data_IF_023727216260
#
_entry.id   IF_023727216260
#
_cell.length_a   1.000
_cell.length_b   1.000
_cell.length_c   1.000
_cell.angle_alpha   90.00
_cell.angle_beta   90.00
_cell.angle_gamma   90.00
#
_symmetry.space_group_name_H-M   'P 1'
#
loop_
_entity.id
_entity.type
_entity.pdbx_description
1 polymer ?
#
# COMPACT_ATOMS: atom_id res chain seq x y z
N UNK A 1 -44.59 -12.95 -8.70
CA UNK A 1 -43.78 -13.92 -8.46
C UNK A 1 -42.21 -13.56 -9.48
N UNK A 2 -41.54 -12.96 -8.45
CA UNK A 2 -40.68 -12.50 -8.28
C UNK A 2 -39.28 -13.03 -7.89
N UNK A 3 -38.33 -13.85 -8.57
CA UNK A 3 -37.69 -14.55 -8.52
C UNK A 3 -36.36 -13.70 -7.50
N UNK A 4 -35.78 -14.02 -5.98
CA UNK A 4 -35.14 -13.12 -5.25
C UNK A 4 -34.01 -13.96 -5.51
N UNK A 5 -32.80 -13.55 -5.98
CA UNK A 5 -31.72 -14.10 -7.08
C UNK A 5 -31.32 -14.34 -5.37
N UNK A 6 -31.25 -16.28 -5.25
CA UNK A 6 -30.32 -16.42 -4.10
C UNK A 6 -28.69 -15.86 -4.23
N UNK A 7 -28.59 -15.61 -2.96
CA UNK A 7 -27.96 -14.82 -2.37
C UNK A 7 -26.34 -15.88 -2.61
N UNK A 8 -25.21 -16.38 -3.19
CA UNK A 8 -24.45 -16.85 -2.83
C UNK A 8 -24.05 -16.72 -1.56
N UNK A 9 -23.47 -17.15 -0.68
CA UNK A 9 -23.21 -17.36 0.88
C UNK A 9 -22.08 -16.86 0.52
N UNK A 10 -21.94 -15.78 1.87
CA UNK A 10 -20.98 -14.95 2.36
C UNK A 10 -19.46 -15.77 2.87
N UNK A 11 -19.87 -17.38 3.25
CA UNK A 11 -19.01 -18.12 3.20
C UNK A 11 -18.11 -18.61 1.69
N UNK A 12 -18.70 -18.96 0.62
CA UNK A 12 -18.37 -18.74 -0.71
C UNK A 12 -17.21 -17.61 -1.48
N UNK A 13 -17.88 -16.51 -0.89
CA UNK A 13 -17.52 -14.98 -1.02
C UNK A 13 -15.89 -15.32 -0.67
N UNK A 14 -15.82 -15.33 0.83
CA UNK A 14 -14.94 -15.15 1.65
C UNK A 14 -13.52 -15.95 1.41
N UNK A 15 -13.71 -17.32 0.74
CA UNK A 15 -13.35 -18.08 0.68
C UNK A 15 -12.54 -17.90 -0.90
N UNK A 16 -13.15 -17.22 -1.72
CA UNK A 16 -12.72 -17.04 -3.63
C UNK A 16 -11.67 -15.51 -2.75
N UNK A 17 -12.01 -14.98 -2.05
CA UNK A 17 -11.32 -13.21 -1.52
C UNK A 17 -10.09 -14.13 -0.86
N UNK A 18 -10.01 -14.82 -0.02
CA UNK A 18 -8.83 -15.52 1.01
C UNK A 18 -7.98 -16.41 -0.70
N UNK A 19 -8.91 -16.94 -1.20
CA UNK A 19 -7.60 -17.54 -2.70
C UNK A 19 -6.96 -17.01 -3.44
N UNK A 20 -8.21 -15.82 -3.45
CA UNK A 20 -6.64 -15.19 -4.66
C UNK A 20 -6.28 -14.13 -4.05
N UNK A 21 -6.10 -13.22 -2.76
CA UNK A 21 -5.65 -12.77 -1.53
C UNK A 21 -3.72 -13.86 -1.22
N UNK A 22 -3.99 -15.26 -1.46
CA UNK A 22 -3.12 -16.12 -1.20
C UNK A 22 -1.91 -16.07 -2.92
N UNK A 23 -2.87 -16.11 -3.72
CA UNK A 23 -2.26 -16.13 -4.71
C UNK A 23 -1.61 -14.91 -5.56
N UNK A 24 -2.07 -13.70 -4.83
CA UNK A 24 -1.69 -12.49 -5.36
C UNK A 24 -0.41 -12.60 -4.75
N UNK A 25 -0.36 -12.95 -3.37
CA UNK A 25 1.25 -13.13 -2.74
C UNK A 25 2.04 -14.30 -2.90
N UNK A 26 1.27 -15.21 -3.45
CA UNK A 26 2.69 -16.18 -4.28
C UNK A 26 3.40 -15.68 -5.55
N UNK A 27 2.48 -15.13 -6.09
CA UNK A 27 2.93 -14.49 -7.28
C UNK A 27 2.95 -13.69 -7.74
N UNK A 28 2.82 -12.66 -7.08
CA UNK A 28 3.45 -11.11 -7.03
C UNK A 28 4.56 -10.51 -7.92
N UNK A 29 5.60 -11.52 -7.72
CA UNK A 29 7.22 -10.89 -8.40
C UNK A 29 6.60 -11.28 -9.93
N UNK A 30 5.82 -11.87 -10.96
CA UNK A 30 5.11 -12.23 -11.96
C UNK A 30 4.09 -10.67 -12.29
N UNK A 31 3.82 -10.06 -11.78
CA UNK A 31 3.12 -9.02 -11.52
C UNK A 31 1.93 -9.47 -12.88
N UNK A 32 0.92 -10.48 -12.20
CA UNK A 32 -0.20 -11.08 -12.83
C UNK A 32 -1.14 -10.05 -12.99
N UNK A 33 -1.88 -9.78 -14.46
CA UNK A 33 -2.83 -8.71 -15.11
C UNK A 33 -4.39 -9.42 -13.67
N UNK A 34 -5.06 -7.94 -14.03
CA UNK A 34 -6.60 -8.78 -13.23
C UNK A 34 -7.43 -9.70 -13.99
N UNK A 35 -6.85 -10.24 -14.92
CA UNK A 35 -7.21 -11.22 -15.78
C UNK A 35 -6.90 -12.69 -15.32
N UNK A 36 -5.70 -12.66 -15.50
CA UNK A 36 -5.14 -13.47 -14.98
C UNK A 36 -5.61 -14.37 -13.50
N UNK A 37 -5.40 -13.24 -12.82
CA UNK A 37 -6.28 -13.37 -11.27
C UNK A 37 -7.45 -14.18 -10.83
N UNK A 38 -8.15 -13.23 -12.20
CA UNK A 38 -9.75 -13.52 -12.40
C UNK A 38 -9.74 -15.03 -12.61
N UNK A 39 -9.28 -15.56 -14.01
CA UNK A 39 -9.35 -16.63 -14.29
C UNK A 39 -8.85 -17.88 -13.02
N UNK A 40 -7.97 -17.67 -12.23
CA UNK A 40 -7.72 -18.47 -11.25
C UNK A 40 -9.18 -18.73 -10.34
N UNK A 41 -9.39 -17.65 -10.27
CA UNK A 41 -10.58 -17.10 -9.19
C UNK A 41 -11.98 -17.99 -9.97
N UNK A 42 -12.00 -18.34 -10.99
CA UNK A 42 -13.11 -18.66 -12.16
C UNK A 42 -14.01 -17.61 -11.97
N UNK A 43 -13.73 -16.49 -12.03
CA UNK A 43 -14.79 -15.23 -12.08
C UNK A 43 -14.03 -14.23 -13.40
N UNK A 44 -15.25 -13.33 -13.24
CA UNK A 44 -15.25 -12.85 -15.04
C UNK A 44 -14.03 -11.29 -14.28
N UNK A 45 -13.33 -10.37 -14.34
CA UNK A 45 -12.59 -9.46 -14.03
C UNK A 45 -13.28 -8.38 -13.30
N UNK A 46 -14.30 -8.20 -13.99
CA UNK A 46 -15.23 -6.87 -13.35
C UNK A 46 -16.16 -7.62 -12.16
N UNK A 47 -16.28 -8.97 -12.11
CA UNK A 47 -17.18 -10.08 -10.61
C UNK A 47 -15.83 -9.84 -9.67
N UNK A 48 -14.72 -9.89 -10.19
CA UNK A 48 -13.66 -10.16 -9.13
C UNK A 48 -13.36 -9.24 -8.29
N UNK A 49 -13.07 -7.23 -9.55
CA UNK A 49 -12.73 -6.49 -8.93
C UNK A 49 -13.59 -6.10 -7.80
N UNK A 50 -15.05 -6.60 -8.31
CA UNK A 50 -16.43 -5.71 -7.29
C UNK A 50 -16.24 -6.85 -5.80
N UNK A 51 -16.26 -8.20 -6.11
CA UNK A 51 -15.99 -9.06 -4.83
C UNK A 51 -14.98 -8.16 -4.02
N UNK A 52 -13.67 -8.75 -4.76
CA UNK A 52 -12.11 -8.44 -3.82
C UNK A 52 -12.07 -7.19 -3.36
N UNK A 53 -13.07 -5.67 -4.22
CA UNK A 53 -12.85 -4.82 -3.34
C UNK A 53 -13.83 -4.65 -2.09
N UNK A 54 -14.76 -5.09 -2.14
CA UNK A 54 -16.06 -4.98 -1.47
C UNK A 54 -15.49 -5.85 -0.04
N UNK A 55 -14.51 -6.82 -0.17
CA UNK A 55 -14.17 -7.74 1.52
C UNK A 55 -12.86 -6.82 1.61
N UNK A 56 -12.23 -7.00 0.62
CA UNK A 56 -10.67 -6.26 1.12
C UNK A 56 -10.47 -4.69 1.05
N UNK A 57 -11.36 -3.80 0.90
CA UNK A 57 -11.31 -2.46 1.09
C UNK A 57 -10.34 -2.31 -0.26
N UNK A 58 -9.72 -2.52 -1.08
CA UNK A 58 -9.12 -2.40 -1.87
C UNK A 58 -8.77 -3.16 -2.54
N UNK A 59 -8.49 -2.63 -4.48
CA UNK A 59 -8.40 -3.22 -5.23
C UNK A 59 -7.88 -4.81 -5.73
N UNK A 60 -7.98 -5.95 -6.22
CA UNK A 60 -6.94 -6.89 -6.91
C UNK A 60 -5.38 -6.02 -7.07
N UNK A 61 -5.54 -5.00 -8.12
CA UNK A 61 -4.34 -4.25 -8.39
C UNK A 61 -3.57 -3.16 -7.71
N UNK A 62 -4.81 -2.73 -6.35
CA UNK A 62 -3.49 -1.89 -5.38
C UNK A 62 -3.39 -2.61 -4.62
N UNK A 63 -3.62 -4.35 -3.95
CA UNK A 63 -3.27 -5.28 -3.60
C UNK A 63 -1.84 -5.49 -3.82
N UNK A 64 -1.96 -6.10 -5.29
CA UNK A 64 -0.59 -6.51 -5.83
C UNK A 64 0.38 -5.31 -5.42
N UNK A 65 0.14 -4.04 -5.87
CA UNK A 65 0.96 -3.01 -5.65
C UNK A 65 1.57 -2.56 -4.29
N UNK A 66 0.71 -3.23 -3.52
CA UNK A 66 1.20 -3.01 -2.00
C UNK A 66 2.18 -4.24 -1.60
N UNK A 67 1.60 -5.12 -2.05
CA UNK A 67 2.58 -6.36 -1.72
C UNK A 67 4.11 -5.90 -2.50
N UNK A 68 3.93 -5.36 -3.49
CA UNK A 68 4.97 -4.74 -4.52
C UNK A 68 6.18 -4.04 -3.79
N UNK A 69 5.32 -3.37 -3.79
CA UNK A 69 6.10 -1.81 -2.69
C UNK A 69 6.36 -2.04 -0.86
N UNK A 70 6.12 -3.50 -0.66
CA UNK A 70 6.47 -3.86 0.86
C UNK A 70 8.08 -4.43 0.41
N UNK A 71 7.72 -5.34 -0.72
CA UNK A 71 9.28 -5.88 -1.23
C UNK A 71 10.52 -4.44 -1.57
N UNK A 72 9.82 -3.79 -2.07
CA UNK A 72 10.78 -2.79 -2.70
C UNK A 72 11.42 -1.81 -1.70
N UNK A 73 10.50 -1.38 -0.48
CA UNK A 73 11.32 -1.06 0.58
C UNK A 73 12.45 -1.92 1.41
N UNK A 74 12.15 -3.35 1.24
CA UNK A 74 12.97 -4.10 2.40
C UNK A 74 14.33 -3.70 1.19
N UNK A 75 14.30 -4.43 0.05
CA UNK A 75 15.29 -4.11 -0.53
C UNK A 75 15.40 -3.18 -0.91
N UNK A 76 15.27 -1.80 -0.59
CA UNK A 76 15.89 -0.07 -1.11
C UNK A 76 16.71 -0.05 0.50
N UNK A 77 16.26 -0.47 1.66
CA UNK A 77 16.48 -0.26 3.36
C UNK A 77 17.91 -1.24 3.13
N UNK A 78 18.25 -2.52 2.30
CA UNK A 78 19.53 -3.53 2.68
C UNK A 78 20.04 -3.01 1.17
N UNK A 79 20.04 -1.49 0.87
CA UNK A 79 20.87 -0.74 0.17
C UNK A 79 21.05 -1.51 -1.35
N UNK A 80 19.75 -2.11 -1.97
CA UNK A 80 19.85 -2.14 -3.32
C UNK A 80 20.06 -0.83 -4.41
N UNK A 81 20.41 -0.78 -5.59
CA UNK A 81 19.84 0.04 -6.03
C UNK A 81 18.97 0.54 -6.70
N UNK A 82 18.33 1.40 -7.25
CA UNK A 82 16.81 1.30 -7.73
C UNK A 82 16.43 0.78 -8.56
N UNK A 83 17.59 0.57 -9.73
CA UNK A 83 17.59 -0.06 -10.97
C UNK A 83 17.25 -1.53 -10.37
N UNK A 84 17.90 -2.22 -9.77
CA UNK A 84 17.65 -3.60 -9.56
C UNK A 84 16.67 -3.93 -8.70
N UNK A 85 16.32 -2.86 -7.77
CA UNK A 85 15.11 -3.12 -7.16
C UNK A 85 13.55 -3.22 -7.95
N UNK A 86 14.09 -2.10 -8.87
CA UNK A 86 12.54 -2.27 -9.69
C UNK A 86 12.67 -4.11 -10.68
N UNK A 87 13.61 -3.98 -10.73
CA UNK A 87 13.62 -5.72 -11.57
C UNK A 87 12.96 -7.05 -10.85
N UNK A 88 14.00 -6.82 -9.42
CA UNK A 88 13.91 -7.61 -8.04
C UNK A 88 12.47 -7.79 -7.97
N UNK A 89 11.61 -6.67 -7.49
CA UNK A 89 9.95 -6.89 -7.50
C UNK A 89 9.10 -6.57 -8.45
N UNK A 90 9.84 -7.37 -9.81
CA UNK A 90 9.14 -7.40 -11.20
C UNK A 90 8.34 -6.83 -11.87
N UNK A 91 8.98 -5.19 -11.70
CA UNK A 91 8.71 -3.88 -12.35
C UNK A 91 9.70 -3.87 -13.89
N UNK A 92 8.47 -3.10 -14.77
CA UNK A 92 9.62 -3.06 -16.35
C UNK A 92 10.47 -2.19 -16.28
N UNK A 93 10.90 -1.28 -14.92
CA UNK A 93 12.12 -0.40 -14.72
C UNK A 93 11.63 0.58 -13.49
N UNK A 94 12.73 1.63 -13.54
CA UNK A 94 13.16 2.27 -12.83
C UNK A 94 11.82 3.51 -12.35
N UNK A 95 11.09 3.54 -13.60
CA UNK A 95 10.00 4.92 -13.92
C UNK A 95 8.50 4.13 -13.45
N UNK A 96 8.47 2.81 -12.97
CA UNK A 96 7.11 2.22 -12.65
C UNK A 96 7.69 2.37 -11.06
N UNK A 97 8.84 2.15 -10.47
CA UNK A 97 9.10 1.87 -9.27
C UNK A 97 9.26 3.50 -9.00
N UNK A 98 9.43 4.28 -8.92
CA UNK A 98 9.09 6.08 -8.87
C UNK A 98 7.47 6.09 -9.17
N UNK A 99 6.74 5.66 -9.58
CA UNK A 99 5.15 5.61 -9.57
C UNK A 99 4.48 5.24 -8.15
N UNK A 100 4.97 4.19 -8.13
CA UNK A 100 4.75 3.40 -6.85
C UNK A 100 4.93 4.11 -5.91
N UNK A 101 6.20 5.07 -5.62
CA UNK A 101 6.62 5.04 -4.64
C UNK A 101 6.01 6.41 -4.52
N UNK A 102 5.66 7.05 -5.72
CA UNK A 102 5.08 8.68 -4.90
C UNK A 102 3.87 8.50 -5.28
N UNK A 103 3.01 7.28 -5.43
CA UNK A 103 2.23 7.23 -5.12
C UNK A 103 1.38 6.50 -3.75
N UNK A 104 2.11 5.83 -3.26
CA UNK A 104 2.18 4.92 -2.10
C UNK A 104 2.66 5.41 -0.52
N UNK A 105 3.89 6.31 -1.05
CA UNK A 105 4.81 7.01 0.31
C UNK A 105 4.87 8.65 0.31
N UNK A 106 4.29 8.89 -0.94
CA UNK A 106 4.25 10.66 -0.83
C UNK A 106 5.83 11.11 -0.76
N UNK A 107 6.64 10.21 -2.07
CA UNK A 107 8.32 10.35 -1.88
C UNK A 107 8.48 9.76 -3.27
N UNK A 108 9.93 9.91 -3.15
CA UNK A 108 10.95 9.36 -4.42
C UNK A 108 11.44 7.91 -3.58
N UNK A 109 11.63 6.78 -4.22
CA UNK A 109 12.50 5.52 -4.02
C UNK A 109 13.52 6.31 -3.67
N UNK A 110 14.53 7.05 -4.07
CA UNK A 110 15.37 7.37 -3.87
C UNK A 110 15.60 8.29 -2.58
N UNK A 111 14.78 9.20 -2.40
CA UNK A 111 14.20 9.72 -0.42
C UNK A 111 14.29 9.01 0.22
N UNK A 112 12.79 7.92 -0.07
CA UNK A 112 12.86 6.71 0.45
C UNK A 112 14.38 5.87 1.43
N UNK A 113 15.57 5.56 0.32
CA UNK A 113 16.34 4.69 0.75
C UNK A 113 17.35 5.39 1.64
N UNK A 114 17.57 7.16 1.21
CA UNK A 114 18.14 8.19 2.46
C UNK A 114 17.80 8.36 3.31
N UNK A 115 16.14 7.43 3.98
CA UNK A 115 15.71 7.42 5.48
C UNK A 115 15.14 9.16 5.09
N UNK A 116 14.59 9.54 4.23
CA UNK A 116 14.26 10.66 3.87
C UNK A 116 14.87 12.03 3.94
N UNK A 117 16.47 12.08 3.65
CA UNK A 117 17.30 13.09 3.65
C UNK A 117 17.29 14.22 2.13
N UNK A 118 17.22 15.27 2.63
CA UNK A 118 16.68 16.03 2.00
C UNK A 118 14.85 16.36 1.75
N UNK A 119 14.41 16.03 2.66
CA UNK A 119 12.75 15.60 2.25
C UNK A 119 12.48 16.67 3.42
N UNK A 120 11.71 17.73 3.30
CA UNK A 120 10.78 18.26 4.32
C UNK A 120 9.53 17.72 4.65
N UNK A 121 9.34 17.16 5.78
CA UNK A 121 7.82 16.57 6.29
C UNK A 121 7.07 17.81 6.94
N UNK A 122 5.88 18.58 6.50
CA UNK A 122 5.38 18.89 7.46
C UNK A 122 4.16 18.05 8.15
N UNK A 123 4.10 18.21 9.77
CA UNK A 123 2.88 17.14 10.05
C UNK A 123 2.55 18.14 11.23
N UNK A 124 1.10 17.55 12.03
CA UNK A 124 -0.04 18.18 12.28
C UNK A 124 -0.45 17.48 13.11
N UNK A 125 -1.03 17.50 14.29
CA UNK A 125 -2.21 16.81 14.63
C UNK A 125 -3.64 17.25 14.79
N UNK A 126 -4.44 16.69 14.19
CA UNK A 126 -6.32 16.80 14.18
C UNK A 126 -6.79 15.80 14.76
N UNK A 127 -8.05 16.51 15.33
CA UNK A 127 -8.87 15.63 15.95
C UNK A 127 -9.97 14.84 15.07
N UNK A 128 -9.90 13.47 14.87
CA UNK A 128 -10.74 13.17 14.26
C UNK A 128 -11.64 12.26 14.61
N UNK A 129 -12.71 11.27 13.96
CA UNK A 129 -13.66 9.98 14.57
C UNK A 129 -13.16 8.77 15.38
N UNK A 130 -11.72 8.75 15.01
CA UNK A 130 -10.89 7.84 15.14
C UNK A 130 -9.83 8.37 16.44
N UNK A 131 -10.25 9.33 17.10
CA UNK A 131 -9.53 10.16 18.01
C UNK A 131 -7.99 11.27 17.86
N UNK A 132 -7.19 11.29 18.22
CA UNK A 132 -5.80 12.30 17.78
C UNK A 132 -5.22 11.82 16.73
N UNK A 133 -5.08 12.11 15.60
CA UNK A 133 -4.55 11.85 14.06
C UNK A 133 -3.66 12.67 13.91
N UNK A 134 -2.72 12.22 13.74
CA UNK A 134 -1.36 12.54 12.79
C UNK A 134 -0.90 13.07 11.90
N UNK A 135 -0.89 13.70 11.00
CA UNK A 135 -0.81 13.64 9.33
C UNK A 135 0.63 13.87 9.53
N UNK A 136 1.27 13.48 8.23
CA UNK A 136 2.40 13.95 7.84
C UNK A 136 2.58 13.98 6.34
N UNK A 137 2.67 15.00 5.58
CA UNK A 137 2.70 15.32 4.66
C UNK A 137 4.17 16.06 3.64
N UNK A 138 4.47 15.51 2.61
CA UNK A 138 5.83 16.00 1.52
C UNK A 138 5.23 16.80 0.70
N UNK A 139 5.95 17.03 -0.39
CA UNK A 139 5.56 17.98 -1.65
C UNK A 139 4.96 16.71 -2.52
N UNK A 140 5.26 15.75 -2.50
CA UNK A 140 4.45 14.44 -3.25
C UNK A 140 3.55 14.05 -2.57
N UNK A 141 2.70 14.25 -1.08
CA UNK A 141 1.68 13.84 -0.84
C UNK A 141 1.61 13.38 0.99
N UNK A 142 0.64 12.58 0.87
CA UNK A 142 1.08 12.25 2.10
C UNK A 142 1.78 11.12 2.29
N UNK A 143 2.92 11.52 3.23
CA UNK A 143 3.59 10.37 3.52
C UNK A 143 3.57 9.17 4.85
N UNK A 144 2.54 10.04 5.48
CA UNK A 144 2.69 9.39 7.32
C UNK A 144 0.94 9.70 7.82
N UNK A 145 0.45 8.74 8.47
CA UNK A 145 -0.71 8.94 8.89
C UNK A 145 -0.99 7.83 10.21
N UNK A 146 -0.68 8.72 11.60
CA UNK A 146 -0.81 7.62 12.82
C UNK A 146 -2.01 8.74 13.62
N UNK A 147 -2.79 7.83 15.01
CA UNK A 147 -3.70 8.03 15.82
C UNK A 147 -3.06 8.04 17.13
N UNK A 148 -2.63 9.10 17.24
CA UNK A 148 -2.50 8.98 18.86
C UNK A 148 -3.24 8.50 20.08
N UNK A 149 -3.04 7.51 21.16
CA UNK A 149 -3.97 7.94 22.43
C UNK A 149 -3.18 9.16 23.35
N UNK A 150 -4.60 8.72 23.89
CA UNK A 150 -4.93 10.38 24.81
C UNK A 150 -3.45 10.64 25.39
N UNK A 151 -2.53 11.69 25.22
CA UNK A 151 -1.59 12.38 25.99
C UNK A 151 -0.11 11.68 25.29
N UNK A 152 -0.35 10.73 24.67
CA UNK A 152 0.86 9.90 23.72
C UNK A 152 1.04 10.66 22.51
N UNK A 153 0.94 12.02 22.29
CA UNK A 153 1.03 12.30 20.74
C UNK A 153 2.75 12.79 20.45
N UNK A 154 3.54 12.93 21.73
CA UNK A 154 4.67 13.04 21.19
C UNK A 154 5.21 11.50 21.16
N UNK A 155 5.23 10.89 21.94
CA UNK A 155 5.77 9.48 21.31
C UNK A 155 4.96 9.00 20.15
N UNK A 156 3.67 9.05 19.66
CA UNK A 156 3.21 8.61 18.28
C UNK A 156 3.95 9.77 17.16
N UNK A 157 4.68 10.84 17.73
CA UNK A 157 5.52 11.56 16.52
C UNK A 157 6.81 11.23 16.70
N UNK A 158 7.27 10.68 17.63
CA UNK A 158 8.85 9.93 17.86
C UNK A 158 9.01 8.29 16.78
N UNK A 159 7.91 8.10 16.82
CA UNK A 159 7.83 6.80 15.97
C UNK A 159 7.67 7.17 14.55
N UNK A 160 6.83 7.50 14.33
CA UNK A 160 6.50 8.38 12.57
C UNK A 160 7.62 8.88 12.07
N UNK A 161 8.86 9.22 13.19
CA UNK A 161 9.79 10.52 12.74
C UNK A 161 10.81 9.36 12.59
N UNK A 162 10.88 8.15 13.63
CA UNK A 162 11.85 6.74 13.14
C UNK A 162 12.06 6.14 11.41
N UNK A 163 11.06 6.55 10.97
CA UNK A 163 10.43 5.93 9.68
C UNK A 163 11.57 6.85 8.59
N UNK A 164 11.72 7.96 8.99
CA UNK A 164 12.17 8.78 8.43
C UNK A 164 13.60 9.84 8.59
N UNK A 165 14.58 9.41 9.60
CA UNK A 165 15.48 9.93 10.18
C UNK A 165 16.51 10.98 10.31
N UNK A 166 16.02 10.66 8.38
CA UNK A 166 17.27 11.76 7.59
C UNK A 166 16.32 13.38 7.11
N UNK A 167 14.74 13.21 7.41
CA UNK A 167 14.49 14.12 6.73
C UNK A 167 13.90 15.42 7.76
N UNK A 168 13.90 16.15 7.41
CA UNK A 168 13.67 18.10 8.30
C UNK A 168 11.79 17.93 8.41
N UNK A 169 11.58 17.97 9.97
CA UNK A 169 10.19 17.99 10.40
C UNK A 169 9.85 19.90 10.60
N UNK A 170 8.67 19.73 10.29
CA UNK A 170 7.78 20.66 10.21
C UNK A 170 6.40 20.84 11.03
N UNK A 171 6.16 21.34 11.77
CA UNK A 171 4.94 21.96 12.36
C UNK A 171 4.09 22.57 11.68
#
# INVERSE_FOLDING_TARGET
MTQIETLSTPASDYEIVKKTLAFIHENWREQPSLEAIAERAELSPTHLQRLFTRWAGLSPKAFLQAVTLDHARSLLRDSASILDTAYEVGLSGPGRLHDLFVTHEGMTPGSYKLGGKGLTLRFGFHDCPFGRALVMITDQGLAGLAFADDGQEKDTLLDMQSRWPGAAYIE
#
